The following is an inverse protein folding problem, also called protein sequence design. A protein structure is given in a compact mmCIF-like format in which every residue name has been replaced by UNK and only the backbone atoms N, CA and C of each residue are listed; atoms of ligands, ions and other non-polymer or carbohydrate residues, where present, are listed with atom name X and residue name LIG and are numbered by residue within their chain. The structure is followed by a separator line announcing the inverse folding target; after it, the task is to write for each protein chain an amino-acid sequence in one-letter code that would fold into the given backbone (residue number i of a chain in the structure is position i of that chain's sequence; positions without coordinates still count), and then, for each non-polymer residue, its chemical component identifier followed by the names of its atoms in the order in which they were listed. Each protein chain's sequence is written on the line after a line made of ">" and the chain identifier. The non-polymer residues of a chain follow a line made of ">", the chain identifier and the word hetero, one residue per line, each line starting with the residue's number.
data_IF_998019645468
#
_entry.id   IF_998019645468
#
_cell.length_a   1.000
_cell.length_b   1.000
_cell.length_c   1.000
_cell.angle_alpha   90.00
_cell.angle_beta   90.00
_cell.angle_gamma   90.00
#
_symmetry.space_group_name_H-M   'P 1'
#
loop_
_entity.id
_entity.type
_entity.pdbx_description
1 polymer ?
#
# COMPACT_ATOMS: atom_id res chain seq x y z
N UNK A 1 -10.21 -7.95 -15.08
CA UNK A 1 -9.69 -9.03 -14.87
C UNK A 1 -8.54 -9.06 -13.75
N UNK A 2 -8.32 -9.80 -13.11
CA UNK A 2 -8.02 -10.02 -11.85
C UNK A 2 -6.65 -9.52 -11.38
N UNK A 3 -6.13 -8.88 -10.90
CA UNK A 3 -4.99 -7.93 -10.23
C UNK A 3 -3.48 -9.61 -10.28
N UNK A 4 -3.96 -10.45 -9.49
CA UNK A 4 -2.39 -11.31 -9.32
C UNK A 4 -2.73 -12.11 -10.86
N UNK A 5 -3.71 -12.16 -11.75
CA UNK A 5 -3.49 -12.75 -12.86
C UNK A 5 -2.22 -12.26 -13.92
N UNK A 6 -2.40 -10.76 -13.69
CA UNK A 6 -2.01 -9.78 -14.16
C UNK A 6 -0.12 -9.75 -13.86
N UNK A 7 -0.01 -10.39 -12.75
CA UNK A 7 1.27 -10.22 -11.98
C UNK A 7 1.89 -11.35 -12.54
N UNK A 8 1.20 -12.44 -12.66
CA UNK A 8 1.57 -13.80 -13.17
C UNK A 8 1.81 -13.64 -14.48
N UNK A 9 1.02 -12.90 -15.34
CA UNK A 9 1.76 -12.92 -16.97
C UNK A 9 2.82 -12.55 -17.43
N UNK A 10 3.36 -11.24 -16.23
CA UNK A 10 4.54 -10.55 -16.38
C UNK A 10 5.52 -11.18 -15.25
N UNK A 11 5.76 -12.10 -14.67
CA UNK A 11 6.49 -12.71 -13.56
C UNK A 11 7.20 -13.76 -14.82
N UNK A 12 6.82 -14.15 -15.55
CA UNK A 12 7.98 -15.38 -16.44
C UNK A 12 8.92 -14.09 -17.07
N UNK A 13 8.89 -13.21 -17.48
CA UNK A 13 9.63 -12.20 -17.96
C UNK A 13 10.22 -11.56 -16.93
N UNK A 14 10.19 -11.42 -15.58
CA UNK A 14 11.06 -11.08 -14.54
C UNK A 14 12.12 -12.15 -14.20
N UNK A 15 13.13 -11.31 -14.10
CA UNK A 15 14.83 -12.22 -13.74
C UNK A 15 14.96 -12.44 -12.69
N UNK A 16 14.92 -10.60 -12.05
CA UNK A 16 15.58 -10.66 -10.79
C UNK A 16 13.95 -10.08 -10.00
N UNK A 17 14.53 -9.34 -8.49
CA UNK A 17 13.93 -8.74 -7.42
C UNK A 17 12.61 -7.73 -8.31
N UNK A 18 11.38 -7.07 -8.06
CA UNK A 18 10.83 -6.04 -8.93
C UNK A 18 9.74 -5.20 -7.61
N UNK A 19 9.62 -4.40 -8.42
CA UNK A 19 8.45 -3.20 -7.60
C UNK A 19 7.13 -3.37 -8.29
N UNK A 20 6.10 -3.62 -7.67
CA UNK A 20 4.96 -3.63 -8.41
C UNK A 20 4.34 -2.45 -7.39
N UNK A 21 3.56 -1.47 -8.55
CA UNK A 21 2.81 -0.58 -8.49
C UNK A 21 1.78 -0.63 -9.06
N UNK A 22 0.25 -0.07 -8.33
CA UNK A 22 -0.93 0.12 -9.29
C UNK A 22 -1.17 1.00 -9.96
N UNK A 23 -1.74 0.78 -11.08
CA UNK A 23 -1.64 2.27 -11.96
C UNK A 23 -2.76 3.31 -12.11
N UNK A 24 -3.47 3.00 -10.76
CA UNK A 24 -4.35 3.90 -10.23
C UNK A 24 -3.67 5.02 -8.93
N UNK A 25 -2.41 5.41 -8.98
CA UNK A 25 -1.88 5.47 -7.74
C UNK A 25 -0.55 6.45 -8.01
N UNK A 26 -0.52 7.74 -7.65
CA UNK A 26 0.98 8.52 -7.80
C UNK A 26 1.03 8.95 -6.31
N UNK A 27 2.51 8.47 -6.02
CA UNK A 27 2.84 9.34 -5.05
C UNK A 27 4.66 8.84 -5.00
N UNK A 28 5.55 10.15 -4.34
CA UNK A 28 6.44 10.43 -4.03
C UNK A 28 7.16 9.49 -3.03
N UNK A 29 7.42 8.15 -3.18
CA UNK A 29 8.21 7.49 -2.81
C UNK A 29 9.66 7.46 -3.14
N UNK A 30 10.13 7.34 -1.91
CA UNK A 30 12.03 7.41 -1.86
C UNK A 30 11.82 5.76 -2.37
N UNK A 31 12.21 5.46 -3.69
CA UNK A 31 12.17 4.23 -3.65
C UNK A 31 13.67 3.56 -3.11
N UNK A 32 14.90 4.32 -3.34
CA UNK A 32 15.62 4.01 -2.44
C UNK A 32 15.72 3.96 -1.12
N UNK A 33 15.02 4.55 -0.52
CA UNK A 33 14.92 4.41 1.21
C UNK A 33 13.73 3.17 1.04
N UNK A 34 12.96 2.80 0.10
CA UNK A 34 12.27 1.42 0.04
C UNK A 34 13.09 0.44 0.11
N UNK A 35 13.85 0.74 -1.13
CA UNK A 35 15.29 -0.63 -1.67
C UNK A 35 15.89 -0.84 -0.36
N UNK A 36 16.38 0.30 0.34
CA UNK A 36 17.55 0.09 1.57
C UNK A 36 16.25 -0.59 3.03
N UNK A 37 15.25 -0.26 3.15
CA UNK A 37 14.37 -0.60 4.00
C UNK A 37 14.22 -2.35 4.20
N UNK A 38 13.74 -2.70 2.61
CA UNK A 38 13.59 -3.85 1.89
C UNK A 38 14.85 -5.03 2.48
N UNK A 39 16.06 -4.44 2.08
CA UNK A 39 17.47 -5.10 2.30
C UNK A 39 18.05 -5.56 3.65
N UNK A 40 17.06 -5.01 4.44
CA UNK A 40 17.29 -5.40 6.17
C UNK A 40 16.81 -6.64 6.72
N UNK A 41 15.86 -6.65 5.55
CA UNK A 41 15.35 -8.28 5.42
C UNK A 41 14.63 -8.79 3.76
N UNK A 42 15.92 -9.51 3.48
CA UNK A 42 15.65 -9.08 1.88
C UNK A 42 14.95 -10.59 1.80
N UNK A 43 14.48 -11.43 2.48
CA UNK A 43 13.69 -12.43 2.31
C UNK A 43 12.68 -12.40 2.54
N UNK A 44 12.10 -11.05 2.80
CA UNK A 44 10.32 -10.84 3.10
C UNK A 44 9.85 -10.08 1.91
N UNK A 45 8.68 -9.92 1.95
CA UNK A 45 8.34 -8.98 0.78
C UNK A 45 7.91 -7.58 1.33
N UNK A 46 8.03 -6.66 1.07
CA UNK A 46 7.95 -5.01 1.86
C UNK A 46 6.59 -4.25 0.47
N UNK A 47 5.94 -3.93 1.58
CA UNK A 47 4.45 -3.48 1.51
C UNK A 47 4.75 -2.02 1.70
N UNK A 48 4.15 -1.08 1.08
CA UNK A 48 4.10 0.31 1.07
C UNK A 48 2.64 0.68 1.89
N UNK A 49 2.59 1.70 2.92
CA UNK A 49 1.32 1.54 3.92
C UNK A 49 1.58 3.52 3.86
N UNK A 50 0.19 3.77 3.82
CA UNK A 50 -0.33 5.64 3.92
C UNK A 50 -0.77 5.40 5.28
N UNK A 51 -0.82 6.75 6.06
CA UNK A 51 -1.80 6.73 7.24
C UNK A 51 -3.11 7.24 6.78
N UNK A 52 -4.63 6.53 7.78
CA UNK A 52 -5.57 7.26 7.20
C UNK A 52 -6.03 8.19 7.89
N UNK A 53 -6.67 9.34 7.42
CA UNK A 53 -7.28 10.10 8.55
C UNK A 53 -8.84 10.43 7.75
N UNK A 54 -9.37 10.56 8.79
CA UNK A 54 -10.86 10.85 8.43
C UNK A 54 -10.98 12.35 8.75
N UNK A 55 -11.68 12.53 7.25
CA UNK A 55 -11.78 13.74 7.27
C UNK A 55 -13.21 14.53 8.35
N UNK A 56 -13.45 14.11 8.88
CA UNK A 56 -14.91 14.60 9.94
C UNK A 56 -14.23 14.46 11.44
N UNK A 57 -14.42 14.86 12.21
CA UNK A 57 -14.85 14.68 13.82
C UNK A 57 -15.59 13.60 13.78
N UNK A 58 -14.90 12.71 14.66
CA UNK A 58 -15.36 11.10 15.18
C UNK A 58 -15.48 11.80 16.92
N UNK A 59 -16.61 11.10 17.19
CA UNK A 59 -17.44 10.95 18.69
C UNK A 59 -17.25 9.40 19.31
N UNK A 60 -16.85 9.21 20.37
CA UNK A 60 -17.15 8.02 21.42
C UNK A 60 -18.27 8.21 22.18
N UNK A 61 -18.85 6.89 22.41
CA UNK A 61 -20.59 7.46 22.94
C UNK A 61 -20.02 6.30 24.07
N UNK A 62 -20.59 6.13 25.29
CA UNK A 62 -21.59 5.28 26.15
C UNK A 62 -22.42 4.90 25.84
N UNK A 63 -22.61 3.95 26.57
CA UNK A 63 -24.15 2.68 26.19
C UNK A 63 -25.55 3.84 26.66
N UNK A 64 -25.45 4.93 26.89
CA UNK A 64 -26.37 5.63 27.88
C UNK A 64 -26.07 6.78 26.42
N UNK A 65 -25.49 6.86 25.56
CA UNK A 65 -25.25 7.85 24.25
C UNK A 65 -24.95 9.15 24.60
N UNK A 66 -24.01 9.36 25.55
CA UNK A 66 -23.90 10.69 26.33
C UNK A 66 -22.44 10.72 25.77
N UNK A 67 -21.68 11.93 24.65
CA UNK A 67 -20.71 11.84 24.07
C UNK A 67 -19.55 12.15 25.28
N UNK A 68 -18.48 10.75 25.50
CA UNK A 68 -17.11 10.88 26.03
C UNK A 68 -15.63 11.50 25.79
N UNK A 69 -16.12 11.58 24.31
CA UNK A 69 -15.01 12.20 23.34
C UNK A 69 -15.09 12.61 22.30
N UNK A 70 -14.60 13.67 21.15
CA UNK A 70 -14.51 14.39 20.92
C UNK A 70 -13.11 14.86 19.68
N UNK A 71 -13.09 13.54 18.88
CA UNK A 71 -11.38 14.39 18.19
C UNK A 71 -11.98 14.54 16.51
N UNK A 72 -11.18 15.91 15.85
CA UNK A 72 -11.56 16.70 14.92
C UNK A 72 -10.22 15.68 13.90
N UNK A 73 -10.84 15.37 12.65
CA UNK A 73 -9.97 15.24 11.60
C UNK A 73 -8.73 13.91 12.01
N UNK A 74 -9.29 12.92 12.80
CA UNK A 74 -8.31 11.92 13.67
C UNK A 74 -7.60 11.23 12.91
N UNK A 75 -6.31 10.96 12.90
CA UNK A 75 -5.84 10.05 12.24
C UNK A 75 -5.83 8.74 13.11
N UNK A 76 -6.63 7.37 12.38
CA UNK A 76 -6.34 6.29 12.53
C UNK A 76 -4.97 5.84 13.05
N UNK A 77 -4.96 4.42 13.96
CA UNK A 77 -4.34 3.98 14.63
C UNK A 77 -3.53 2.83 13.04
N UNK A 78 -4.97 2.39 12.22
CA UNK A 78 -4.36 1.37 11.20
C UNK A 78 -4.00 2.30 9.89
N UNK A 79 -3.19 1.56 8.80
CA UNK A 79 -2.90 2.18 7.68
C UNK A 79 -3.28 1.94 6.70
N UNK A 80 -3.11 1.98 5.67
CA UNK A 80 -3.73 1.98 3.99
C UNK A 80 -2.55 0.91 3.40
N UNK A 81 -2.76 0.49 2.73
CA UNK A 81 -1.83 -0.21 1.56
C UNK A 81 -2.27 0.67 0.52
N UNK A 82 -1.20 1.39 -0.16
CA UNK A 82 -0.68 2.30 -1.60
C UNK A 82 -0.48 1.48 -2.61
N UNK A 83 -0.56 0.20 -2.45
CA UNK A 83 -0.32 -0.51 -4.06
C UNK A 83 1.43 -0.12 -4.09
N UNK A 84 2.38 -0.47 -3.52
CA UNK A 84 3.71 -0.45 -3.86
C UNK A 84 4.08 -1.58 -2.64
N UNK A 85 5.17 -2.70 -3.59
CA UNK A 85 5.45 -3.54 -2.91
C UNK A 85 6.85 -3.89 -3.53
N UNK A 86 7.96 -4.49 -2.98
CA UNK A 86 8.83 -4.75 -3.70
C UNK A 86 9.18 -6.13 -2.99
N UNK A 87 8.91 -7.14 -4.29
CA UNK A 87 9.04 -8.69 -4.55
C UNK A 87 10.42 -9.01 -4.58
N UNK A 88 10.86 -9.91 -4.03
CA UNK A 88 12.20 -10.29 -3.92
C UNK A 88 11.72 -11.51 -4.78
N UNK A 89 12.65 -12.30 -5.75
CA UNK A 89 12.21 -13.15 -6.67
C UNK A 89 12.09 -14.85 -5.91
N UNK A 90 13.01 -14.80 -4.54
CA UNK A 90 12.61 -15.62 -3.96
C UNK A 90 10.86 -15.97 -3.46
N UNK A 91 10.24 -14.91 -3.60
CA UNK A 91 9.07 -15.16 -3.46
C UNK A 91 7.87 -15.28 -4.72
N UNK A 92 8.27 -15.56 -5.75
CA UNK A 92 8.01 -15.59 -6.92
C UNK A 92 6.73 -16.78 -6.85
N UNK A 93 7.11 -18.27 -6.60
CA UNK A 93 6.04 -19.17 -6.00
C UNK A 93 5.24 -18.99 -5.27
N UNK A 94 5.20 -18.30 -4.33
CA UNK A 94 3.46 -17.49 -3.14
C UNK A 94 2.91 -16.78 -4.71
N UNK A 95 3.12 -16.05 -5.37
CA UNK A 95 2.49 -15.25 -6.63
C UNK A 95 1.98 -16.17 -7.24
N UNK A 96 2.42 -17.56 -7.85
CA UNK A 96 2.45 -18.85 -8.92
C UNK A 96 1.20 -19.06 -8.07
N UNK A 97 1.32 -19.69 -7.15
CA UNK A 97 0.29 -20.83 -6.26
C UNK A 97 -0.63 -20.31 -5.70
N UNK A 98 -0.68 -18.85 -5.86
CA UNK A 98 -1.89 -18.64 -5.43
C UNK A 98 -3.24 -18.02 -6.36
N UNK A 99 -4.61 -18.22 -5.72
CA UNK A 99 -5.48 -17.79 -6.17
C UNK A 99 -6.33 -16.23 -6.71
N UNK A 100 -5.30 -15.51 -5.92
CA UNK A 100 -5.56 -13.92 -5.67
C UNK A 100 -4.68 -13.37 -5.13
N UNK A 101 -4.48 -11.88 -5.14
CA UNK A 101 -3.32 -10.94 -4.10
C UNK A 101 -3.61 -11.10 -2.74
N UNK A 102 -5.09 -11.47 -1.99
CA UNK A 102 -5.02 -11.31 -0.48
C UNK A 102 -4.64 -12.80 -0.06
N UNK A 103 -5.17 -13.79 -1.01
CA UNK A 103 -4.39 -15.19 -0.86
C UNK A 103 -2.70 -14.65 -0.55
N UNK A 104 -2.03 -14.33 -1.34
CA UNK A 104 -0.53 -14.37 -1.87
C UNK A 104 -0.23 -13.14 -0.39
N UNK A 105 -0.87 -12.08 0.09
CA UNK A 105 -0.56 -11.47 1.48
C UNK A 105 -1.13 -12.15 2.75
N UNK A 106 -1.96 -12.98 2.67
CA UNK A 106 -1.93 -13.60 3.74
C UNK A 106 -1.09 -14.85 4.34
N UNK A 107 -0.87 -15.37 3.46
CA UNK A 107 0.63 -16.85 2.99
C UNK A 107 1.59 -15.68 3.26
N UNK A 108 2.38 -14.23 3.37
CA UNK A 108 3.24 -13.59 3.46
C UNK A 108 2.46 -13.59 5.14
N UNK A 109 1.66 -13.38 5.37
CA UNK A 109 1.52 -12.94 6.72
C UNK A 109 1.67 -13.77 7.79
N UNK A 110 1.19 -15.46 7.51
CA UNK A 110 1.24 -16.33 8.14
C UNK A 110 2.77 -16.82 8.63
N UNK A 111 3.16 -16.75 7.32
CA UNK A 111 4.83 -16.98 7.39
C UNK A 111 5.80 -15.94 7.80
N UNK A 112 5.36 -14.58 8.65
CA UNK A 112 5.86 -13.20 9.01
C UNK A 112 6.81 -12.87 8.09
N UNK A 113 6.50 -13.23 6.51
CA UNK A 113 7.71 -12.50 5.45
C UNK A 113 7.20 -11.25 4.93
N UNK A 114 5.70 -10.43 5.46
CA UNK A 114 5.45 -9.49 4.68
C UNK A 114 5.87 -7.85 5.76
N UNK A 115 6.80 -7.51 5.51
CA UNK A 115 7.00 -5.60 6.01
C UNK A 115 6.37 -4.66 5.49
N UNK A 116 6.47 -3.90 6.53
CA UNK A 116 5.24 -2.43 6.11
C UNK A 116 6.74 -1.15 5.73
N UNK A 117 6.54 -0.90 4.77
CA UNK A 117 7.34 0.58 4.65
C UNK A 117 6.38 1.55 4.77
N UNK A 118 6.81 2.52 5.60
CA UNK A 118 5.47 3.41 5.71
C UNK A 118 6.18 4.96 5.05
N UNK A 119 4.97 5.53 4.13
CA UNK A 119 5.10 6.47 3.59
C UNK A 119 4.04 7.75 4.47
N UNK A 120 4.60 8.71 3.97
CA UNK A 120 3.76 10.16 4.62
C UNK A 120 3.75 11.09 4.67
N UNK A 121 4.15 11.38 2.80
CA UNK A 121 4.28 12.47 2.21
C UNK A 121 3.27 12.50 1.25
N UNK A 122 3.14 12.73 -0.15
CA UNK A 122 2.30 12.71 -0.95
C UNK A 122 1.79 11.59 -1.55
N UNK A 123 0.43 11.09 -1.48
CA UNK A 123 -0.21 10.01 -2.09
C UNK A 123 -1.43 10.57 -2.70
N UNK A 124 -2.11 10.45 -3.71
CA UNK A 124 -2.99 10.65 -4.59
C UNK A 124 -3.72 8.93 -5.05
N UNK A 125 -4.47 8.95 -4.90
CA UNK A 125 -5.30 7.79 -5.81
C UNK A 125 -6.60 8.17 -6.82
N UNK A 126 -6.36 7.88 -8.55
CA UNK A 126 -7.21 8.11 -8.96
C UNK A 126 -8.23 7.42 -9.50
N UNK A 127 -9.30 7.91 -8.96
CA UNK A 127 -10.75 7.14 -9.25
C UNK A 127 -11.85 7.50 -9.67
N UNK A 128 -11.71 9.19 -9.92
CA UNK A 128 -12.70 9.88 -10.58
C UNK A 128 -12.24 10.98 -11.33
N UNK A 129 -12.49 11.87 -12.37
CA UNK A 129 -11.89 13.16 -12.87
C UNK A 129 -11.87 14.38 -11.96
N UNK A 130 -12.25 14.52 -10.78
CA UNK A 130 -11.69 15.78 -9.96
C UNK A 130 -9.86 15.10 -9.24
N UNK A 131 -10.53 13.91 -8.83
CA UNK A 131 -8.93 13.13 -8.07
C UNK A 131 -8.13 13.36 -9.71
N UNK A 132 -7.95 13.26 -10.33
CA UNK A 132 -6.99 12.91 -11.81
C UNK A 132 -6.68 14.81 -11.75
N UNK A 133 -7.65 15.84 -11.86
CA UNK A 133 -7.36 17.02 -12.02
C UNK A 133 -6.86 17.44 -10.75
N UNK A 134 -7.16 16.92 -9.63
CA UNK A 134 -6.43 17.68 -8.44
C UNK A 134 -4.88 16.79 -8.42
N UNK A 135 -4.54 15.61 -9.21
CA UNK A 135 -3.31 15.14 -9.33
C UNK A 135 -2.29 16.27 -10.56
N UNK A 136 -3.12 16.43 -11.32
CA UNK A 136 -2.64 16.88 -12.89
C UNK A 136 -2.11 18.66 -12.23
N UNK A 137 -2.89 19.35 -11.46
CA UNK A 137 -2.65 20.70 -10.71
C UNK A 137 -1.27 20.39 -9.41
N UNK A 138 -1.16 19.35 -9.08
CA UNK A 138 -0.23 19.10 -7.99
C UNK A 138 1.13 18.13 -8.46
N UNK A 139 1.21 18.01 -9.50
CA UNK A 139 2.29 17.12 -10.45
C UNK A 139 3.35 17.34 -10.21
N UNK A 140 3.86 18.68 -10.35
CA UNK A 140 4.92 19.42 -9.78
C UNK A 140 5.63 19.46 -8.72
N UNK A 141 4.34 19.03 -7.58
CA UNK A 141 5.00 18.81 -6.26
C UNK A 141 5.32 17.46 -5.70
N UNK A 142 5.26 16.61 -6.63
CA UNK A 142 5.08 15.40 -6.69
C UNK A 142 6.54 14.70 -6.65
N UNK A 143 6.99 15.43 -7.92
CA UNK A 143 8.14 15.07 -9.12
C UNK A 143 9.04 16.29 -8.68
#
# INVERSE_FOLDING_TARGET
>A
VDILKRIKDCVEYIDNDFILCYGDTISNIDIKKLIDFHKIQSESVTITSYPITIPFGVMMLNKEKVVESFDEKPRLQHVMNIGYYYFPKSKFEIIINSDNLINVINELIEQKLLRCFEHNKIHITINTLSELEYAEKNITEIF
#
